data_IF_973118833807
#
_entry.id   IF_973118833807
#
_cell.length_a   1.000
_cell.length_b   1.000
_cell.length_c   1.000
_cell.angle_alpha   90.00
_cell.angle_beta   90.00
_cell.angle_gamma   90.00
#
_symmetry.space_group_name_H-M   'P 1'
#
loop_
_entity.id
_entity.type
_entity.pdbx_description
1 polymer ?
#
# COMPACT_ATOMS: atom_id res chain seq x y z
N UNK A 1 -12.29 -53.76 -19.19
CA UNK A 1 -12.21 -53.35 -18.12
C UNK A 1 -10.93 -52.43 -17.45
N UNK A 2 -11.15 -51.17 -17.61
CA UNK A 2 -10.25 -50.18 -16.66
C UNK A 2 -11.02 -48.94 -16.54
N UNK A 3 -11.90 -48.85 -15.31
CA UNK A 3 -11.60 -47.99 -14.50
C UNK A 3 -11.73 -46.08 -14.93
N UNK A 4 -12.74 -45.63 -15.32
CA UNK A 4 -13.15 -44.45 -15.04
C UNK A 4 -12.47 -44.11 -13.35
N UNK A 5 -11.00 -43.27 -13.76
CA UNK A 5 -11.22 -42.12 -12.08
C UNK A 5 -12.13 -41.26 -11.76
N UNK A 6 -13.12 -41.99 -11.17
CA UNK A 6 -14.00 -40.44 -11.07
C UNK A 6 -12.57 -39.17 -9.83
N UNK A 7 -12.57 -38.52 -11.07
CA UNK A 7 -12.00 -37.09 -10.51
C UNK A 7 -13.81 -36.69 -9.59
N UNK A 8 -13.47 -36.84 -8.56
CA UNK A 8 -13.93 -36.16 -7.43
C UNK A 8 -14.84 -34.45 -8.53
N UNK A 9 -15.79 -34.18 -8.32
CA UNK A 9 -16.08 -32.65 -8.80
C UNK A 9 -15.67 -32.12 -8.06
N UNK A 10 -15.29 -31.04 -8.15
CA UNK A 10 -14.66 -29.55 -7.58
C UNK A 10 -15.18 -29.93 -6.43
N UNK A 11 -14.89 -30.09 -4.75
CA UNK A 11 -15.74 -29.98 -3.61
C UNK A 11 -16.51 -28.63 -3.52
N UNK A 12 -17.59 -28.60 -3.66
CA UNK A 12 -18.16 -27.55 -3.45
C UNK A 12 -19.26 -27.25 -2.17
N UNK A 13 -18.91 -26.62 -1.43
CA UNK A 13 -19.30 -26.67 0.05
C UNK A 13 -20.82 -26.20 0.00
N UNK A 14 -21.84 -27.27 0.34
CA UNK A 14 -23.23 -26.71 0.00
C UNK A 14 -23.72 -25.54 0.21
N UNK A 15 -24.45 -24.84 -0.80
CA UNK A 15 -24.68 -23.19 -0.09
C UNK A 15 -23.62 -22.44 -0.61
N UNK A 16 -22.35 -22.87 -0.51
CA UNK A 16 -21.57 -21.48 -1.20
C UNK A 16 -21.31 -21.82 -2.35
N UNK A 17 -21.24 -20.51 -3.49
CA UNK A 17 -21.13 -20.31 -4.64
C UNK A 17 -19.49 -20.95 -5.08
N UNK A 18 -19.68 -21.54 -6.11
CA UNK A 18 -18.58 -22.21 -7.02
C UNK A 18 -17.49 -21.41 -7.47
N UNK A 19 -16.36 -21.70 -7.51
CA UNK A 19 -15.21 -20.93 -7.37
C UNK A 19 -14.83 -21.51 -9.01
N UNK A 20 -13.96 -20.51 -9.53
CA UNK A 20 -13.88 -21.17 -11.06
C UNK A 20 -12.32 -20.52 -11.41
N UNK A 21 -11.33 -20.98 -11.82
CA UNK A 21 -9.91 -20.68 -11.87
C UNK A 21 -9.56 -20.91 -13.55
N UNK A 22 -9.13 -19.87 -14.10
CA UNK A 22 -8.85 -20.15 -15.85
C UNK A 22 -7.12 -19.78 -15.33
N UNK A 23 -6.37 -20.69 -16.58
CA UNK A 23 -4.79 -20.52 -16.59
C UNK A 23 -4.53 -19.71 -17.86
N UNK A 24 -3.25 -19.08 -18.33
CA UNK A 24 -2.85 -19.15 -19.50
C UNK A 24 -2.09 -20.24 -20.10
N UNK A 25 -1.56 -20.24 -21.11
CA UNK A 25 -0.77 -21.43 -21.50
C UNK A 25 0.62 -21.82 -20.87
N UNK A 26 0.77 -20.48 -20.11
CA UNK A 26 1.92 -21.09 -19.27
C UNK A 26 2.01 -21.78 -17.47
N UNK A 27 0.25 -21.74 -17.77
CA UNK A 27 -0.28 -22.51 -16.45
C UNK A 27 -0.14 -21.29 -15.23
N UNK A 28 -0.50 -19.92 -15.61
CA UNK A 28 -0.16 -19.08 -14.86
C UNK A 28 -1.63 -18.60 -14.67
N UNK A 29 -2.17 -18.12 -13.39
CA UNK A 29 -3.41 -18.28 -13.21
C UNK A 29 -3.74 -16.84 -13.80
N UNK A 30 -5.28 -16.73 -14.80
CA UNK A 30 -5.38 -15.63 -15.18
C UNK A 30 -7.06 -15.32 -14.75
N UNK A 31 -7.68 -16.06 -14.28
CA UNK A 31 -8.90 -15.14 -13.79
C UNK A 31 -9.51 -15.88 -12.54
N UNK A 32 -10.26 -15.69 -11.70
CA UNK A 32 -10.68 -16.15 -10.23
C UNK A 32 -12.29 -15.55 -10.71
N UNK A 33 -12.99 -16.67 -10.68
CA UNK A 33 -14.89 -16.20 -10.55
C UNK A 33 -15.45 -16.81 -9.55
N UNK A 34 -16.72 -16.06 -8.88
CA UNK A 34 -17.32 -16.41 -7.58
C UNK A 34 -18.65 -15.91 -8.08
N UNK A 35 -19.49 -16.66 -8.31
CA UNK A 35 -20.86 -16.04 -8.66
C UNK A 35 -20.76 -15.27 -9.77
N UNK A 36 -21.55 -13.74 -9.92
CA UNK A 36 -21.05 -12.93 -10.95
C UNK A 36 -19.74 -12.10 -10.50
N UNK A 37 -18.69 -12.20 -9.20
CA UNK A 37 -17.20 -11.66 -9.26
C UNK A 37 -16.69 -12.21 -9.60
N UNK A 38 -15.71 -11.45 -10.64
CA UNK A 38 -14.54 -11.66 -11.19
C UNK A 38 -13.26 -11.20 -11.16
N UNK A 39 -12.32 -11.51 -10.62
CA UNK A 39 -10.92 -11.00 -11.06
C UNK A 39 -9.76 -11.59 -11.87
N UNK A 40 -9.72 -10.36 -12.49
CA UNK A 40 -8.54 -10.79 -14.01
C UNK A 40 -7.00 -10.56 -13.28
N UNK A 41 -6.21 -11.41 -13.77
CA UNK A 41 -4.66 -10.99 -13.46
C UNK A 41 -4.03 -10.91 -14.60
N UNK A 42 -3.67 -10.22 -15.48
CA UNK A 42 -2.54 -9.82 -16.34
C UNK A 42 -1.33 -9.92 -16.14
N UNK A 43 0.24 -10.71 -17.16
CA UNK A 43 1.22 -10.93 -16.87
C UNK A 43 2.13 -10.72 -18.12
N UNK A 44 3.52 -9.99 -17.98
CA UNK A 44 4.40 -10.10 -19.18
C UNK A 44 4.63 -11.49 -19.41
N UNK A 45 5.48 -11.18 -20.77
CA UNK A 45 6.08 -12.33 -21.16
C UNK A 45 7.54 -12.81 -20.19
N UNK A 46 7.92 -12.16 -19.10
CA UNK A 46 8.55 -12.55 -18.14
C UNK A 46 8.11 -13.07 -16.98
N UNK A 47 6.58 -13.65 -17.07
CA UNK A 47 5.84 -13.89 -15.59
C UNK A 47 5.66 -12.80 -14.80
N UNK A 48 5.67 -11.87 -14.97
CA UNK A 48 5.38 -10.97 -13.64
C UNK A 48 4.32 -10.05 -13.87
N UNK A 49 3.54 -10.20 -13.22
CA UNK A 49 2.33 -9.74 -13.41
C UNK A 49 2.34 -8.07 -13.63
N UNK A 50 1.47 -7.99 -14.81
CA UNK A 50 1.22 -6.25 -15.16
C UNK A 50 -0.20 -6.07 -14.43
N UNK A 51 -1.20 -6.49 -14.16
CA UNK A 51 -2.27 -6.02 -13.77
C UNK A 51 -3.10 -6.85 -12.81
N UNK A 52 -4.12 -6.53 -12.32
CA UNK A 52 -4.66 -7.03 -11.25
C UNK A 52 -6.12 -6.38 -11.52
N UNK A 53 -7.37 -6.96 -11.97
CA UNK A 53 -8.50 -5.88 -11.85
C UNK A 53 -9.45 -6.33 -11.33
N UNK A 54 -10.46 -5.65 -10.25
CA UNK A 54 -11.01 -6.54 -9.55
C UNK A 54 -12.96 -6.13 -10.40
N UNK A 55 -13.83 -6.90 -9.44
CA UNK A 55 -15.03 -7.00 -10.14
C UNK A 55 -15.44 -5.73 -10.26
N UNK A 56 -15.53 -4.30 -9.29
CA UNK A 56 -16.22 -3.19 -9.36
C UNK A 56 -15.12 -2.35 -10.38
N UNK A 57 -14.52 -3.04 -11.32
CA UNK A 57 -13.65 -2.27 -12.24
C UNK A 57 -12.41 -1.64 -11.51
N UNK A 58 -11.96 -1.81 -10.79
CA UNK A 58 -10.95 -1.12 -9.61
C UNK A 58 -9.87 -1.96 -10.53
N UNK A 59 -8.70 -1.60 -10.37
CA UNK A 59 -7.41 -2.17 -11.53
C UNK A 59 -6.57 -1.61 -10.71
N UNK A 60 -5.22 -2.63 -10.32
CA UNK A 60 -3.81 -2.14 -10.02
C UNK A 60 -3.08 -2.68 -11.14
N UNK A 61 -2.19 -1.63 -11.49
CA UNK A 61 -1.41 -1.71 -12.50
C UNK A 61 0.30 -2.17 -12.01
N UNK A 62 1.35 -2.71 -12.45
CA UNK A 62 2.85 -2.89 -11.82
C UNK A 62 3.81 -2.58 -13.26
N UNK A 63 4.65 -1.63 -12.98
CA UNK A 63 5.57 -2.12 -14.27
C UNK A 63 6.65 -2.00 -13.51
N UNK A 64 7.47 -2.70 -14.22
CA UNK A 64 8.83 -3.11 -14.20
C UNK A 64 9.97 -2.63 -14.98
N UNK A 65 10.94 -2.18 -14.41
CA UNK A 65 12.52 -1.97 -15.20
C UNK A 65 13.23 -3.37 -15.67
N UNK A 66 14.09 -3.05 -16.61
CA UNK A 66 15.00 -3.97 -17.24
C UNK A 66 15.52 -4.92 -16.60
N UNK A 67 16.14 -5.20 -15.57
CA UNK A 67 16.07 -5.57 -14.24
C UNK A 67 15.58 -6.36 -13.46
N UNK A 68 13.99 -6.71 -14.07
CA UNK A 68 12.88 -6.81 -13.55
C UNK A 68 12.44 -6.76 -11.71
N UNK A 69 12.74 -5.51 -11.47
CA UNK A 69 12.34 -4.80 -10.22
C UNK A 69 11.64 -4.01 -10.19
N UNK A 70 10.05 -3.95 -9.67
CA UNK A 70 9.36 -3.38 -9.59
C UNK A 70 8.90 -1.64 -9.44
N UNK A 71 9.04 -0.92 -10.49
CA UNK A 71 9.35 0.52 -10.38
C UNK A 71 7.78 1.50 -9.79
N UNK A 72 6.69 0.73 -10.48
CA UNK A 72 5.63 1.66 -10.41
C UNK A 72 4.51 0.76 -9.51
N UNK A 73 3.57 1.01 -8.90
CA UNK A 73 2.46 0.70 -8.31
C UNK A 73 1.52 1.68 -9.09
N UNK A 74 0.37 1.16 -9.80
CA UNK A 74 -0.74 2.46 -10.18
C UNK A 74 -2.17 1.99 -9.74
N UNK A 75 -2.84 2.80 -9.04
CA UNK A 75 -4.11 2.54 -8.46
C UNK A 75 -4.85 3.33 -9.20
N UNK A 76 -5.93 2.53 -9.87
CA UNK A 76 -6.79 3.08 -11.24
C UNK A 76 -8.52 2.45 -10.54
N UNK A 77 -9.05 3.23 -9.95
CA UNK A 77 -10.60 2.97 -9.82
C UNK A 77 -11.24 3.03 -11.23
N UNK A 78 -12.00 1.92 -11.87
CA UNK A 78 -11.90 1.76 -13.18
C UNK A 78 -10.80 2.91 -13.63
N UNK A 79 -11.38 3.56 -14.99
CA UNK A 79 -10.25 4.47 -15.84
C UNK A 79 -9.36 5.15 -15.39
N UNK A 80 -9.98 5.88 -14.10
CA UNK A 80 -9.10 7.42 -13.22
C UNK A 80 -8.28 7.01 -12.82
N UNK A 81 -7.20 7.58 -12.89
CA UNK A 81 -5.82 6.84 -11.90
C UNK A 81 -6.11 7.93 -9.82
N UNK A 82 -6.26 6.97 -9.45
CA UNK A 82 -6.12 7.64 -8.05
C UNK A 82 -4.56 7.96 -7.51
N UNK A 83 -4.02 7.69 -7.74
CA UNK A 83 -2.43 7.63 -7.28
C UNK A 83 -1.26 6.79 -7.43
N UNK A 84 0.06 6.54 -7.42
CA UNK A 84 0.58 5.59 -7.54
C UNK A 84 1.53 5.63 -6.55
N UNK A 85 2.14 4.73 -6.15
CA UNK A 85 3.90 4.28 -5.44
C UNK A 85 4.74 4.25 -6.57
N UNK A 86 5.77 4.73 -6.72
CA UNK A 86 7.42 4.67 -7.20
C UNK A 86 8.59 3.85 -6.89
N UNK A 87 9.73 3.29 -7.17
CA UNK A 87 10.45 2.67 -6.11
C UNK A 87 12.00 2.83 -6.98
N UNK A 88 13.10 3.26 -6.35
CA UNK A 88 14.28 3.11 -6.75
C UNK A 88 15.49 2.31 -6.52
N UNK A 89 16.17 2.08 -7.20
CA UNK A 89 17.33 0.84 -6.36
C UNK A 89 18.17 1.44 -6.42
N UNK A 90 19.58 0.69 -6.05
CA UNK A 90 20.78 0.85 -6.18
C UNK A 90 21.45 -0.10 -7.34
N UNK A 91 22.49 -0.45 -7.29
CA UNK A 91 23.17 -1.42 -8.86
C UNK A 91 23.12 -2.71 -7.70
N UNK A 92 23.02 -2.78 -6.53
CA UNK A 92 23.07 -3.83 -6.13
C UNK A 92 21.66 -4.33 -5.56
N UNK A 93 20.39 -3.91 -6.51
CA UNK A 93 19.29 -4.28 -6.55
C UNK A 93 18.44 -4.19 -5.27
N UNK A 94 18.80 -3.02 -4.19
CA UNK A 94 18.94 -2.59 -3.09
C UNK A 94 17.57 -1.51 -3.35
N UNK A 95 16.40 -1.32 -2.79
CA UNK A 95 15.48 -0.24 -2.57
C UNK A 95 15.66 0.99 -1.94
N UNK A 96 16.05 2.03 -2.52
CA UNK A 96 16.80 3.22 -1.90
C UNK A 96 15.57 4.61 -1.75
N UNK A 97 14.74 4.30 -2.61
CA UNK A 97 13.97 5.45 -2.33
C UNK A 97 11.99 4.59 -2.68
N UNK A 98 11.09 5.70 -1.71
CA UNK A 98 9.68 5.56 -2.26
C UNK A 98 8.95 6.61 -2.42
N UNK A 99 8.13 6.89 -3.95
CA UNK A 99 7.54 7.89 -4.12
C UNK A 99 6.51 7.91 -4.55
N UNK A 100 5.99 9.00 -5.36
CA UNK A 100 4.53 9.19 -5.92
C UNK A 100 3.00 9.64 -5.16
N UNK A 101 1.97 9.74 -5.44
CA UNK A 101 1.39 10.25 -4.88
C UNK A 101 0.83 10.19 -3.54
N UNK A 102 0.85 9.08 -2.89
CA UNK A 102 0.52 8.26 -2.05
C UNK A 102 2.01 8.22 -1.15
N UNK A 103 2.63 8.96 -0.92
CA UNK A 103 3.96 9.28 -0.28
C UNK A 103 3.89 11.01 0.22
N UNK A 104 2.90 10.84 1.39
CA UNK A 104 2.88 12.25 2.20
C UNK A 104 4.79 12.49 2.23
N UNK A 105 5.28 13.38 2.38
CA UNK A 105 6.74 14.02 2.15
C UNK A 105 6.61 14.39 3.30
N UNK A 106 7.06 13.10 4.25
CA UNK A 106 7.07 13.77 6.06
C UNK A 106 8.90 13.28 5.41
N UNK A 107 9.34 14.44 5.33
CA UNK A 107 11.17 14.43 4.18
C UNK A 107 11.48 15.86 4.13
N UNK A 108 11.05 16.98 4.19
CA UNK A 108 11.51 18.55 3.97
C UNK A 108 10.70 19.17 4.70
N UNK A 109 10.60 19.35 5.75
CA UNK A 109 10.38 20.37 6.98
C UNK A 109 11.37 20.41 7.82
N UNK A 110 12.55 19.97 8.16
CA UNK A 110 13.84 20.35 9.00
C UNK A 110 14.22 21.89 8.51
N UNK A 111 13.74 22.70 8.04
CA UNK A 111 14.58 24.39 7.67
C UNK A 111 13.38 25.32 7.25
N UNK A 112 12.81 25.85 8.38
CA UNK A 112 12.16 26.85 7.91
C UNK A 112 10.84 27.07 7.47
N UNK A 113 9.91 26.45 7.84
CA UNK A 113 8.25 27.13 8.00
C UNK A 113 8.31 27.20 9.49
N UNK A 114 8.06 28.65 9.43
CA UNK A 114 6.87 29.41 10.63
C UNK A 114 5.63 29.08 10.35
N UNK A 115 5.43 28.13 10.73
CA UNK A 115 3.58 27.86 11.32
C UNK A 115 3.66 27.19 12.42
N UNK A 116 3.84 27.85 13.26
CA UNK A 116 3.07 28.02 14.41
C UNK A 116 1.80 27.21 14.68
N UNK A 117 1.62 25.45 15.15
CA UNK A 117 0.42 24.80 16.33
C UNK A 117 0.99 24.03 16.84
N UNK A 118 0.63 24.80 18.11
CA UNK A 118 1.27 24.05 19.48
C UNK A 118 0.51 22.46 19.40
N UNK A 119 1.47 21.75 20.00
CA UNK A 119 2.26 19.96 20.00
C UNK A 119 1.51 20.11 21.55
N UNK A 120 0.17 20.14 21.90
CA UNK A 120 -0.28 19.12 23.48
C UNK A 120 -1.59 19.05 23.30
N UNK A 121 -2.13 17.96 23.03
CA UNK A 121 -3.55 17.42 23.40
C UNK A 121 -3.61 16.34 24.09
N UNK A 122 -2.82 15.92 25.28
CA UNK A 122 -3.34 15.12 25.81
C UNK A 122 -2.98 15.65 27.37
N UNK A 123 -3.56 15.24 28.63
CA UNK A 123 -4.33 15.78 29.92
C UNK A 123 -4.42 17.24 30.40
N UNK A 124 -5.63 17.53 30.94
CA UNK A 124 -6.00 17.98 32.07
C UNK A 124 -5.48 19.61 32.55
N UNK A 125 -6.31 20.82 32.07
CA UNK A 125 -6.49 21.92 32.37
C UNK A 125 -6.20 22.95 33.60
N UNK A 126 -6.29 21.50 34.63
CA UNK A 126 -6.31 22.18 36.08
C UNK A 126 -4.99 22.61 37.04
N UNK A 127 -3.74 21.93 36.24
CA UNK A 127 -2.36 22.02 36.89
C UNK A 127 -1.88 23.20 35.99
N UNK A 128 -2.06 24.15 35.19
CA UNK A 128 -1.36 25.11 34.39
C UNK A 128 -0.64 26.00 35.14
N UNK A 129 -1.86 26.50 36.79
CA UNK A 129 -1.28 27.57 37.59
C UNK A 129 -0.44 27.23 38.82
N UNK A 130 0.16 26.11 38.46
CA UNK A 130 0.82 25.99 39.55
C UNK A 130 2.61 25.48 39.17
N UNK A 131 2.94 25.97 37.96
CA UNK A 131 4.23 25.76 37.52
C UNK A 131 5.00 26.92 37.31
N UNK A 132 4.31 28.13 37.39
CA UNK A 132 4.77 29.08 37.28
C UNK A 132 5.58 30.32 37.69
N UNK A 133 5.03 29.56 39.52
CA UNK A 133 5.09 30.65 40.23
C UNK A 133 6.43 30.33 41.13
N UNK A 134 7.11 28.96 41.09
CA UNK A 134 8.51 28.51 41.72
C UNK A 134 9.64 28.78 41.41
N UNK A 135 9.88 29.26 40.05
CA UNK A 135 11.15 29.33 39.38
C UNK A 135 11.36 31.28 39.11
N UNK A 136 10.80 31.61 40.15
CA UNK A 136 11.36 33.26 40.29
C UNK A 136 11.46 33.65 41.91
N UNK A 137 12.00 32.60 42.67
CA UNK A 137 12.96 32.75 43.79
C UNK A 137 13.82 32.35 44.17
N UNK A 138 14.86 32.04 42.95
CA UNK A 138 16.00 31.23 43.23
C UNK A 138 17.30 31.69 42.02
N UNK A 139 17.52 33.29 41.95
CA UNK A 139 18.39 33.39 41.55
C UNK A 139 18.79 35.29 41.48
N UNK A 140 19.00 35.68 42.98
CA UNK A 140 19.84 37.56 43.24
C UNK A 140 21.00 37.32 42.89
N UNK A 141 21.33 38.51 42.80
CA UNK A 141 22.31 39.34 42.69
C UNK A 141 23.09 39.90 41.40
N UNK A 142 24.22 40.16 41.35
CA UNK A 142 25.11 40.93 40.42
C UNK A 142 24.57 41.46 39.45
N UNK A 143 25.66 42.42 38.54
CA UNK A 143 26.13 43.56 38.78
C UNK A 143 26.06 44.85 38.61
N UNK A 144 26.69 46.21 39.10
CA UNK A 144 26.61 47.61 39.08
C UNK A 144 25.90 48.11 37.47
#
# INVERSE_FOLDING_TARGET
MRSLLDLAPPATVAGQPQVTYTYDNANRLTTITQSTSTVTIAYDDADRRTSVTYPNTNKVEYAYNAASELVTVTYKPSTTTLGMLTYTYDAADNRIKTGGTFITTEGTACRSANHARDRNSYSNPRRRKQINARRLRSSTSENT
#
